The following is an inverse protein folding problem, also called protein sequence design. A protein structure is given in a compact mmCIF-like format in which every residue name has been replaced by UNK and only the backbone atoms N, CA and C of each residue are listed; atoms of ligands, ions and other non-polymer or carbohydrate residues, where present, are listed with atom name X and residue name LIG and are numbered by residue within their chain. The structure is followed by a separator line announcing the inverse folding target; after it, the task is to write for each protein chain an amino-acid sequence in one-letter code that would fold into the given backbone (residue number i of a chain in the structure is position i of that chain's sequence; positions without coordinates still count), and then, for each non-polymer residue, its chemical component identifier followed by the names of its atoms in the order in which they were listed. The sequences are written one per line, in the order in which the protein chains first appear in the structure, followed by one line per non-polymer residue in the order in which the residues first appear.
data_IF_860734515029
#
_entry.id   IF_860734515029
#
_cell.length_a   1.000
_cell.length_b   1.000
_cell.length_c   1.000
_cell.angle_alpha   90.00
_cell.angle_beta   90.00
_cell.angle_gamma   90.00
#
_symmetry.space_group_name_H-M   'P 1'
#
loop_
_entity.id
_entity.type
_entity.pdbx_description
1 polymer ?
#
# COMPACT_ATOMS: atom_id res chain seq x y z
N UNK A 1 -34.60 -8.33 12.84
CA UNK A 1 -33.74 -8.30 11.40
C UNK A 1 -33.56 -7.57 10.15
N UNK A 2 -33.75 -6.62 10.74
CA UNK A 2 -33.20 -5.16 9.19
C UNK A 2 -32.37 -5.91 8.52
N UNK A 3 -32.51 -6.15 7.17
CA UNK A 3 -31.66 -6.46 6.07
C UNK A 3 -30.66 -4.87 5.75
N UNK A 4 -29.82 -4.74 5.98
CA UNK A 4 -29.22 -3.44 5.43
C UNK A 4 -29.03 -3.95 4.12
N UNK A 5 -28.81 -2.81 3.35
CA UNK A 5 -29.47 -3.23 1.42
C UNK A 5 -27.53 -2.92 1.51
N UNK A 6 -26.98 -3.81 0.11
CA UNK A 6 -26.18 -4.27 -0.32
C UNK A 6 -25.25 -2.85 -0.42
N UNK A 7 -26.35 -1.79 -1.08
CA UNK A 7 -25.83 -0.69 -1.72
C UNK A 7 -25.42 0.44 -0.27
N UNK A 8 -25.94 0.13 1.12
CA UNK A 8 -25.72 1.09 1.99
C UNK A 8 -24.36 0.86 2.89
N UNK A 9 -23.88 -0.74 2.65
CA UNK A 9 -22.59 -1.55 3.27
C UNK A 9 -21.36 -0.90 2.10
N UNK A 10 -22.20 -0.63 0.78
CA UNK A 10 -21.12 0.00 -0.09
C UNK A 10 -20.46 1.04 0.18
N UNK A 11 -21.72 2.13 0.61
CA UNK A 11 -21.37 3.65 0.62
C UNK A 11 -20.70 3.63 2.01
N UNK A 12 -20.63 2.85 2.83
CA UNK A 12 -20.38 3.01 4.20
C UNK A 12 -18.32 2.57 4.04
N UNK A 13 -18.38 1.18 3.52
CA UNK A 13 -17.00 1.28 2.93
C UNK A 13 -16.15 2.32 2.16
N UNK A 14 -16.99 2.82 1.31
CA UNK A 14 -16.27 3.57 0.28
C UNK A 14 -16.02 5.20 0.96
N UNK A 15 -17.14 5.52 2.02
CA UNK A 15 -16.52 6.60 3.03
C UNK A 15 -15.54 6.50 4.11
N UNK A 16 -15.38 5.52 4.41
CA UNK A 16 -14.64 5.12 5.53
C UNK A 16 -12.96 4.95 5.16
N UNK A 17 -12.80 4.37 4.09
CA UNK A 17 -11.80 3.94 3.20
C UNK A 17 -10.60 5.03 2.76
N UNK A 18 -12.07 6.18 2.22
CA UNK A 18 -11.60 8.05 1.87
C UNK A 18 -10.91 8.34 3.14
N UNK A 19 -11.66 8.15 4.08
CA UNK A 19 -11.31 9.23 5.23
C UNK A 19 -9.87 8.43 5.79
N UNK A 20 -10.06 7.39 5.43
CA UNK A 20 -8.35 6.75 6.26
C UNK A 20 -7.47 7.42 4.92
N UNK A 21 -7.64 7.38 4.12
CA UNK A 21 -6.79 7.70 2.91
C UNK A 21 -6.69 9.28 3.66
N UNK A 22 -7.49 10.44 3.30
CA UNK A 22 -7.40 11.80 3.90
C UNK A 22 -6.80 11.75 5.57
N UNK A 23 -6.82 10.65 6.03
CA UNK A 23 -5.55 10.66 7.33
C UNK A 23 -4.18 10.24 7.55
N UNK A 24 -4.10 8.98 6.48
CA UNK A 24 -2.51 8.64 5.96
C UNK A 24 -1.53 9.46 4.98
N UNK A 25 -2.40 10.35 4.32
CA UNK A 25 -2.03 11.78 3.25
C UNK A 25 -1.42 12.61 4.61
N UNK A 26 -2.29 13.21 5.55
CA UNK A 26 -2.25 13.92 6.73
C UNK A 26 -1.09 13.69 7.47
N UNK A 27 -0.28 12.33 7.58
CA UNK A 27 0.39 12.18 8.05
C UNK A 27 1.74 11.90 7.42
N UNK A 28 1.85 11.55 6.12
CA UNK A 28 2.85 11.69 5.00
C UNK A 28 3.06 12.68 5.15
N UNK A 29 2.56 14.46 4.98
CA UNK A 29 2.98 15.50 4.70
C UNK A 29 3.91 16.28 6.09
N UNK A 30 3.71 15.09 7.11
CA UNK A 30 4.36 15.40 8.16
C UNK A 30 5.85 14.53 8.17
N UNK A 31 5.93 13.86 7.72
CA UNK A 31 7.44 13.10 7.10
C UNK A 31 8.32 13.55 6.50
N UNK A 32 9.84 13.73 6.84
CA UNK A 32 10.76 13.66 5.97
C UNK A 32 10.84 13.85 4.62
N UNK A 33 11.00 14.52 3.78
CA UNK A 33 11.01 14.07 2.54
C UNK A 33 12.50 13.63 1.93
N UNK A 34 12.31 12.58 1.31
CA UNK A 34 11.50 12.03 0.35
C UNK A 34 10.89 11.07 1.28
N UNK A 35 9.57 10.64 0.76
CA UNK A 35 8.65 9.29 1.17
C UNK A 35 8.57 8.66 0.06
N UNK A 36 8.94 7.38 0.97
CA UNK A 36 8.83 6.51 -0.71
C UNK A 36 8.18 5.32 0.00
N UNK A 37 7.60 4.31 -0.97
CA UNK A 37 6.72 3.24 -0.77
C UNK A 37 7.35 1.92 -1.27
N UNK A 38 7.40 1.04 -0.41
CA UNK A 38 7.94 -0.47 -1.41
C UNK A 38 6.65 -1.21 -1.50
N UNK A 39 7.02 -1.51 -2.13
CA UNK A 39 5.56 -2.57 -3.23
C UNK A 39 5.31 -3.72 -3.50
N UNK A 40 4.99 -5.06 -3.28
CA UNK A 40 5.77 -6.55 -3.70
C UNK A 40 4.51 -7.40 -3.46
N UNK A 41 4.34 -8.57 -3.94
CA UNK A 41 3.71 -9.67 -3.54
C UNK A 41 3.76 -10.10 -2.26
N UNK A 42 2.24 -9.62 -1.27
CA UNK A 42 1.87 -10.21 0.37
C UNK A 42 1.29 -11.29 0.59
N UNK A 43 0.56 -11.70 -0.42
CA UNK A 43 -0.41 -12.91 -0.09
C UNK A 43 -0.66 -13.97 -1.55
N UNK A 44 0.48 -13.81 -2.16
CA UNK A 44 1.04 -14.85 -3.28
C UNK A 44 0.80 -16.61 -2.86
N UNK A 45 1.36 -16.58 -1.61
CA UNK A 45 1.40 -18.61 -1.16
C UNK A 45 1.21 -18.68 -0.41
N UNK A 46 0.01 -18.65 0.00
CA UNK A 46 -0.62 -18.69 1.43
C UNK A 46 -0.05 -18.00 3.01
N UNK A 47 -0.54 -18.72 3.73
CA UNK A 47 -0.33 -18.39 5.13
C UNK A 47 1.04 -18.17 5.96
N UNK A 48 1.76 -19.04 5.05
CA UNK A 48 3.68 -19.01 5.03
C UNK A 48 4.30 -18.34 4.34
N UNK A 49 3.46 -18.18 2.76
CA UNK A 49 4.34 -17.28 1.69
C UNK A 49 3.94 -15.86 2.40
N UNK A 50 2.87 -15.22 3.37
CA UNK A 50 3.04 -13.97 3.73
C UNK A 50 3.66 -13.66 4.87
N UNK A 51 4.05 -14.24 5.78
CA UNK A 51 5.41 -14.17 6.60
C UNK A 51 6.35 -13.91 6.15
N UNK A 52 6.55 -14.73 5.18
CA UNK A 52 8.20 -14.21 4.21
C UNK A 52 8.23 -13.13 3.29
N UNK A 53 6.81 -13.07 2.77
CA UNK A 53 6.54 -12.16 2.01
C UNK A 53 6.97 -10.50 3.05
N UNK A 54 5.90 -10.28 3.97
CA UNK A 54 6.28 -9.23 4.81
C UNK A 54 7.75 -8.97 5.27
N UNK A 55 8.33 -10.66 5.78
CA UNK A 55 9.54 -9.95 6.16
C UNK A 55 10.63 -9.57 4.71
N UNK A 56 10.43 -9.62 3.57
CA UNK A 56 11.24 -9.45 2.28
C UNK A 56 10.66 -7.78 2.60
N UNK A 57 9.74 -7.15 2.68
CA UNK A 57 8.91 -5.95 2.40
C UNK A 57 9.58 -5.37 3.90
N UNK A 58 9.86 -5.83 4.93
CA UNK A 58 9.97 -5.15 6.01
C UNK A 58 11.70 -4.95 5.79
N UNK A 59 12.24 -6.12 5.34
CA UNK A 59 13.97 -6.07 5.36
C UNK A 59 14.18 -5.10 3.63
N UNK A 60 13.59 -4.74 2.96
CA UNK A 60 13.15 -3.90 2.13
C UNK A 60 13.29 -2.05 2.06
N UNK A 61 12.20 -2.04 3.48
CA UNK A 61 12.00 -0.28 3.95
C UNK A 61 13.40 -0.42 4.68
N UNK A 62 13.67 -1.63 5.06
CA UNK A 62 14.77 -0.80 6.47
C UNK A 62 16.04 -0.63 5.81
N UNK A 63 16.56 -1.17 4.78
CA UNK A 63 17.21 -0.67 3.93
C UNK A 63 17.10 0.76 3.09
N UNK A 64 16.48 1.19 2.69
CA UNK A 64 15.57 2.43 2.59
C UNK A 64 15.72 3.65 3.53
N UNK A 65 15.61 3.18 4.59
CA UNK A 65 15.70 3.74 6.04
C UNK A 65 16.81 4.19 6.46
N UNK A 66 17.81 3.32 6.69
CA UNK A 66 18.97 2.62 6.12
C UNK A 66 20.03 3.89 5.83
N UNK A 67 19.32 4.39 4.53
CA UNK A 67 19.86 5.27 3.77
C UNK A 67 19.24 6.32 3.36
N UNK A 68 18.41 6.48 4.60
CA UNK A 68 17.87 8.00 5.27
C UNK A 68 16.65 8.16 4.15
N UNK A 69 16.23 7.48 3.91
CA UNK A 69 14.52 7.95 3.10
C UNK A 69 13.53 7.43 4.25
N UNK A 70 12.48 8.56 4.22
CA UNK A 70 10.87 7.79 4.93
C UNK A 70 10.48 7.15 4.56
N UNK A 71 9.79 6.22 5.08
CA UNK A 71 9.10 5.28 4.27
C UNK A 71 7.43 5.57 4.98
N UNK A 72 6.61 5.36 4.23
CA UNK A 72 5.28 4.89 4.01
C UNK A 72 4.82 3.67 3.88
N UNK A 73 4.12 3.26 5.31
CA UNK A 73 4.24 1.85 5.49
C UNK A 73 2.47 1.04 5.48
N UNK A 74 1.87 0.58 4.68
CA UNK A 74 0.60 0.49 4.83
C UNK A 74 0.35 -0.08 6.66
N UNK A 75 1.39 -0.78 7.11
CA UNK A 75 1.13 -1.62 8.33
C UNK A 75 0.29 -0.48 9.48
N UNK A 76 -0.21 0.74 9.24
CA UNK A 76 -0.60 1.64 10.54
C UNK A 76 -2.08 1.42 9.91
N UNK A 77 -2.43 1.31 9.07
CA UNK A 77 -3.71 1.15 8.42
C UNK A 77 -4.35 -0.02 8.27
N UNK A 78 -3.38 -1.12 8.32
CA UNK A 78 -3.47 -2.48 7.95
C UNK A 78 -4.30 -2.96 9.06
N UNK A 79 -4.52 -2.89 10.50
CA UNK A 79 -5.16 -3.38 11.34
C UNK A 79 -6.93 -3.49 10.84
N UNK A 80 -7.11 -1.86 10.97
CA UNK A 80 -8.40 -1.51 10.98
C UNK A 80 -8.93 -1.61 9.91
N UNK A 81 -8.17 -1.72 8.51
CA UNK A 81 -8.84 -2.21 6.91
C UNK A 81 -9.24 -3.77 7.00
N UNK A 82 -8.39 -4.89 7.43
CA UNK A 82 -8.15 -5.80 7.91
C UNK A 82 -9.72 -6.28 8.48
N UNK A 83 -8.93 -5.48 9.78
CA UNK A 83 -10.67 -6.02 10.87
C UNK A 83 -11.85 -5.92 10.38
N UNK A 84 -12.09 -4.90 9.51
CA UNK A 84 -13.40 -4.31 8.85
C UNK A 84 -13.97 -5.33 7.56
N UNK A 85 -12.81 -6.22 6.87
CA UNK A 85 -13.17 -7.32 5.79
C UNK A 85 -13.48 -6.27 4.81
N UNK A 86 -13.40 -4.78 4.63
CA UNK A 86 -13.07 -4.23 3.34
C UNK A 86 -12.95 -5.01 2.10
N UNK A 87 -13.15 -4.99 0.85
CA UNK A 87 -12.86 -6.17 -0.19
C UNK A 87 -11.39 -5.36 -0.83
N UNK A 88 -11.02 -5.80 -1.30
CA UNK A 88 -9.67 -6.05 -1.84
C UNK A 88 -9.39 -4.53 -2.98
N UNK A 89 -10.76 -4.19 -3.60
CA UNK A 89 -10.75 -3.66 -5.13
C UNK A 89 -11.50 -2.21 -4.33
N UNK A 90 -12.13 -2.23 -3.44
CA UNK A 90 -12.20 -0.56 -2.45
C UNK A 90 -11.17 -0.42 -1.69
N UNK A 91 -10.60 -1.13 -1.38
CA UNK A 91 -9.20 -0.60 -0.31
C UNK A 91 -7.91 0.02 -1.51
N UNK A 92 -7.89 -0.62 -2.95
CA UNK A 92 -7.25 -0.55 -3.81
C UNK A 92 -7.48 0.78 -4.03
N UNK A 93 -9.05 1.15 -4.61
CA UNK A 93 -9.23 1.92 -5.70
C UNK A 93 -9.93 3.20 -4.45
N UNK A 94 -9.85 3.39 -3.50
CA UNK A 94 -10.52 4.07 -2.38
C UNK A 94 -9.30 4.62 -1.09
N UNK A 95 -8.45 3.72 -1.13
CA UNK A 95 -7.43 3.71 -0.17
C UNK A 95 -6.18 3.71 -0.66
N UNK A 96 -5.88 2.86 -1.19
CA UNK A 96 -4.14 3.51 -1.44
C UNK A 96 -4.25 4.34 -2.75
N UNK A 97 -4.66 3.87 -3.87
CA UNK A 97 -4.70 4.84 -5.27
C UNK A 97 -4.67 6.24 -4.96
N UNK A 98 -5.37 6.92 -3.64
CA UNK A 98 -5.52 8.66 -3.67
C UNK A 98 -4.23 8.47 -3.07
N UNK A 99 -3.48 7.73 -1.70
CA UNK A 99 -2.09 8.08 -1.25
C UNK A 99 -0.95 8.05 -2.69
N UNK A 100 -1.12 7.04 -3.68
CA UNK A 100 -0.34 7.10 -4.31
C UNK A 100 -0.21 8.37 -5.17
N UNK A 101 -1.91 8.69 -5.46
CA UNK A 101 -1.71 9.81 -6.89
C UNK A 101 -1.56 11.31 -5.81
N UNK A 102 -1.11 11.53 -4.08
CA UNK A 102 -0.90 12.62 -3.56
C UNK A 102 -0.12 13.51 -4.13
N UNK A 103 0.94 12.96 -4.74
CA UNK A 103 2.07 13.61 -5.00
C UNK A 103 3.65 13.29 -3.84
N UNK A 104 2.75 12.85 -2.76
CA UNK A 104 3.83 13.07 -1.88
C UNK A 104 4.53 11.59 -1.86
N UNK A 105 3.89 10.28 -2.41
CA UNK A 105 5.28 9.25 -2.37
C UNK A 105 6.18 10.03 -3.69
N UNK A 106 7.80 10.08 -3.52
CA UNK A 106 8.36 10.67 -4.66
C UNK A 106 9.01 9.43 -5.45
N UNK A 107 9.20 7.54 -4.50
CA UNK A 107 9.81 6.83 -5.02
C UNK A 107 8.52 5.30 -5.03
N UNK A 108 8.66 4.72 -5.61
CA UNK A 108 7.57 3.33 -5.31
C UNK A 108 8.60 2.23 -5.84
N UNK A 109 9.20 1.54 -5.42
CA UNK A 109 10.33 0.34 -4.98
C UNK A 109 9.34 -0.64 -5.24
N UNK A 110 9.59 -1.37 -6.14
CA UNK A 110 8.79 -2.74 -6.40
C UNK A 110 9.87 -4.15 -5.93
N UNK A 111 9.73 -4.99 -5.14
CA UNK A 111 10.13 -6.43 -5.15
C UNK A 111 10.41 -7.04 -6.26
N UNK A 112 11.32 -7.86 -6.13
CA UNK A 112 11.28 -9.09 -7.05
C UNK A 112 10.06 -10.05 -7.58
N UNK A 113 9.36 -10.49 -8.89
CA UNK A 113 8.25 -11.13 -8.73
C UNK A 113 6.91 -10.41 -8.65
N UNK A 114 7.04 -8.67 -8.56
CA UNK A 114 5.82 -7.66 -8.22
C UNK A 114 4.72 -8.00 -9.53
N UNK A 115 5.01 -8.28 -10.15
CA UNK A 115 4.25 -8.54 -11.75
C UNK A 115 3.26 -10.06 -11.57
N UNK A 116 3.79 -10.82 -10.45
CA UNK A 116 3.05 -12.14 -10.07
C UNK A 116 1.85 -11.88 -8.76
N UNK A 117 1.77 -9.83 -8.66
CA UNK A 117 1.13 -9.92 -7.57
C UNK A 117 -0.14 -8.77 -8.41
N UNK A 118 -1.52 -9.32 -8.21
CA UNK A 118 -2.67 -8.49 -8.87
C UNK A 118 -2.20 -6.74 -8.36
N UNK A 119 -2.03 -6.77 -6.82
CA UNK A 119 -2.11 -5.66 -5.80
C UNK A 119 -1.21 -4.54 -6.26
N UNK A 120 0.38 -5.39 -6.38
CA UNK A 120 1.38 -4.71 -6.55
C UNK A 120 1.39 -4.30 -8.34
N UNK A 121 0.86 -5.20 -9.43
CA UNK A 121 0.86 -4.69 -10.28
C UNK A 121 -0.20 -3.39 -10.80
N UNK A 122 -1.22 -3.18 -10.11
CA UNK A 122 -2.54 -2.38 -9.78
C UNK A 122 -1.49 -1.24 -9.33
N UNK A 123 -1.00 -1.24 -8.20
CA UNK A 123 0.03 -0.05 -7.20
C UNK A 123 1.39 0.49 -8.90
N UNK A 124 1.60 -0.17 -9.54
CA UNK A 124 2.82 0.07 -10.10
C UNK A 124 2.03 0.95 -11.40
N UNK A 125 1.09 0.31 -11.97
CA UNK A 125 0.19 1.26 -13.00
C UNK A 125 -0.37 2.48 -12.19
N UNK A 126 -0.55 2.67 -11.25
CA UNK A 126 -0.89 3.63 -10.56
C UNK A 126 0.23 5.14 -10.07
N UNK A 127 1.38 4.30 -10.14
CA UNK A 127 2.79 4.98 -9.61
C UNK A 127 3.14 5.67 -11.25
N UNK A 128 3.08 4.67 -12.29
CA UNK A 128 3.32 5.47 -13.76
C UNK A 128 2.13 6.41 -13.83
N UNK A 129 1.03 6.31 -13.38
CA UNK A 129 0.33 7.32 -14.43
C UNK A 129 0.28 8.37 -13.25
N UNK A 130 0.42 8.33 -11.95
CA UNK A 130 0.69 9.69 -11.12
C UNK A 130 2.11 9.86 -11.24
N UNK A 131 2.98 9.66 -11.86
CA UNK A 131 4.31 9.91 -12.26
C UNK A 131 5.45 9.97 -11.29
N UNK A 132 4.83 8.79 -10.26
CA UNK A 132 5.95 8.70 -9.15
C UNK A 132 7.06 7.69 -9.83
N UNK A 133 8.03 8.04 -9.45
CA UNK A 133 9.49 7.44 -9.80
C UNK A 133 9.55 5.92 -9.62
N UNK A 134 9.43 5.23 -10.46
CA UNK A 134 9.77 3.26 -10.01
C UNK A 134 10.54 3.28 -10.04
N UNK A 135 11.33 2.16 -8.81
CA UNK A 135 12.23 1.64 -8.95
C UNK A 135 12.22 0.21 -8.71
N UNK A 136 12.97 -0.67 -9.00
CA UNK A 136 13.38 -2.09 -9.16
C UNK A 136 14.27 -2.37 -7.45
N UNK A 137 13.92 -3.25 -6.62
CA UNK A 137 14.37 -3.53 -5.57
C UNK A 137 15.33 -4.82 -6.28
N UNK A 138 16.72 -4.43 -6.27
CA UNK A 138 17.35 -5.89 -6.69
C UNK A 138 17.39 -6.98 -5.78
N UNK A 139 17.34 -8.21 -6.05
CA UNK A 139 17.32 -9.41 -4.87
C UNK A 139 18.43 -9.17 -3.97
N UNK A 140 19.41 -8.96 -4.55
CA UNK A 140 21.20 -8.73 -4.23
C UNK A 140 20.76 -7.82 -3.07
N UNK A 141 20.04 -7.27 -2.53
CA UNK A 141 19.85 -6.14 -1.27
C UNK A 141 19.34 -6.67 -0.27
N UNK A 142 18.79 -8.15 0.01
CA UNK A 142 18.56 -9.65 0.79
C UNK A 142 18.93 -10.76 0.46
#
# INVERSE_FOLDING_TARGET
MEKTSNSEIMDEEVVALKQLAEQEIRKIEQLPQPVVRVCGPLTCDGPEGYLRSADRLALAEKVLQDKGMSIWTFGDSEEEIFGKGYSDENVFEFFHKPILESGLIQEAYFLPRWDESNGATLERNTARDAKVSIQEFLEEWF
#
